data_IF_070700370549
#
_entry.id   IF_070700370549
#
_cell.length_a   1.000
_cell.length_b   1.000
_cell.length_c   1.000
_cell.angle_alpha   90.00
_cell.angle_beta   90.00
_cell.angle_gamma   90.00
#
_symmetry.space_group_name_H-M   'P 1'
#
loop_
_entity.id
_entity.type
_entity.pdbx_description
1 polymer ?
#
# COMPACT_ATOMS: atom_id res chain seq x y z
N UNK A 1 -23.85 25.18 0.63
CA UNK A 1 -22.64 24.87 -0.20
C UNK A 1 -21.82 23.52 1.04
N UNK A 2 -22.09 22.85 0.48
CA UNK A 2 -21.53 21.38 1.40
C UNK A 2 -21.33 20.84 0.12
N UNK A 3 -20.11 20.29 -0.53
CA UNK A 3 -19.94 19.43 -1.50
C UNK A 3 -19.30 18.16 -0.48
N UNK A 4 -20.19 17.32 -0.49
CA UNK A 4 -20.21 15.56 0.24
C UNK A 4 -19.82 15.10 -1.12
N UNK A 5 -18.21 15.23 -1.89
CA UNK A 5 -17.61 14.47 -2.91
C UNK A 5 -16.98 13.35 -2.52
N UNK A 6 -17.04 12.50 -1.99
CA UNK A 6 -16.15 11.25 -1.98
C UNK A 6 -17.24 9.93 -1.26
N UNK A 7 -17.25 8.83 -2.03
CA UNK A 7 -18.02 7.55 -1.80
C UNK A 7 -17.54 7.33 -0.37
N UNK A 8 -19.09 7.04 0.79
CA UNK A 8 -19.08 6.75 1.98
C UNK A 8 -19.21 5.05 1.79
N UNK A 9 -17.83 4.29 1.79
CA UNK A 9 -17.89 2.88 2.05
C UNK A 9 -18.26 3.00 3.45
N UNK A 10 -19.48 2.30 3.58
CA UNK A 10 -20.56 1.91 4.81
C UNK A 10 -19.58 1.18 6.06
N UNK A 11 -18.38 0.72 5.30
CA UNK A 11 -18.10 -0.76 6.06
C UNK A 11 -16.74 -0.14 6.43
N UNK A 12 -17.03 -0.17 8.14
CA UNK A 12 -15.71 -0.26 9.12
C UNK A 12 -14.58 -0.62 8.35
N UNK A 13 -13.23 -0.28 7.93
CA UNK A 13 -12.81 -1.19 7.18
C UNK A 13 -11.42 -1.83 8.01
N UNK A 14 -11.69 -3.19 8.41
CA UNK A 14 -11.03 -4.24 9.17
C UNK A 14 -9.96 -3.93 9.03
N UNK A 15 -9.00 -3.12 10.28
CA UNK A 15 -7.55 -3.25 10.20
C UNK A 15 -7.07 -4.76 9.88
N UNK A 16 -6.20 -4.74 9.14
CA UNK A 16 -5.85 -6.13 9.07
C UNK A 16 -4.13 -6.53 8.66
N UNK A 17 -3.37 -5.12 8.61
CA UNK A 17 -2.06 -5.14 9.11
C UNK A 17 -1.46 -3.58 9.69
N UNK A 18 -0.05 -3.63 9.45
CA UNK A 18 0.43 -2.24 10.44
C UNK A 18 1.70 -2.41 9.61
N UNK A 19 2.29 -0.32 9.54
CA UNK A 19 3.24 -0.19 8.39
C UNK A 19 4.43 -0.03 9.65
N UNK A 20 5.55 -0.02 9.08
CA UNK A 20 6.52 -0.26 9.70
C UNK A 20 7.02 1.47 10.29
N UNK A 21 6.97 1.80 11.47
CA UNK A 21 6.90 3.13 11.87
C UNK A 21 7.79 4.24 10.96
N UNK A 22 6.87 4.62 10.40
CA UNK A 22 6.56 5.94 9.66
C UNK A 22 6.36 7.16 10.57
N UNK A 23 7.12 8.24 10.71
CA UNK A 23 6.77 9.31 11.73
C UNK A 23 5.28 10.48 10.90
N UNK A 24 4.37 9.99 10.73
CA UNK A 24 3.38 10.79 10.01
C UNK A 24 2.23 10.51 10.21
N UNK A 25 1.82 11.77 11.38
CA UNK A 25 0.06 11.00 12.01
C UNK A 25 -0.86 11.53 11.67
N UNK A 26 -1.23 11.52 10.26
CA UNK A 26 -2.06 11.73 9.48
C UNK A 26 -3.54 10.65 9.82
N UNK A 27 -4.48 11.25 10.12
CA UNK A 27 -5.88 10.61 10.47
C UNK A 27 -6.52 10.71 9.28
N UNK A 28 -6.11 11.01 7.91
CA UNK A 28 -6.65 10.74 6.93
C UNK A 28 -6.56 8.87 5.87
N UNK A 29 -7.40 8.52 5.31
CA UNK A 29 -7.45 8.09 4.76
C UNK A 29 -6.45 7.90 2.77
N UNK A 30 -5.28 7.44 2.94
CA UNK A 30 -4.34 7.27 2.02
C UNK A 30 -4.28 6.18 1.35
N UNK A 31 -4.88 5.92 -0.29
CA UNK A 31 -5.53 4.90 -1.02
C UNK A 31 -3.85 4.23 -1.18
N UNK A 32 -3.73 2.79 -1.06
CA UNK A 32 -2.17 2.98 -1.69
C UNK A 32 -2.35 1.15 -2.10
N UNK A 33 -1.58 0.55 -2.48
CA UNK A 33 -0.82 -0.47 -3.61
C UNK A 33 0.20 -1.35 -2.66
N UNK A 34 -0.35 -2.60 -2.07
CA UNK A 34 0.67 -3.16 -1.47
C UNK A 34 1.15 -4.59 -2.33
N UNK A 35 2.30 -4.53 -2.17
CA UNK A 35 2.73 -5.39 -3.41
C UNK A 35 3.72 -6.47 -2.73
N UNK A 36 3.81 -7.47 -2.55
CA UNK A 36 4.90 -8.35 -2.32
C UNK A 36 5.95 -8.35 -3.34
N UNK A 37 7.24 -7.97 -2.06
CA UNK A 37 8.58 -7.61 -2.93
C UNK A 37 9.75 -8.70 -2.59
N UNK A 38 10.88 -8.40 -3.31
CA UNK A 38 11.60 -9.16 -2.89
C UNK A 38 13.40 -8.53 -3.63
N UNK A 39 13.97 -9.21 -3.56
CA UNK A 39 15.35 -8.31 -3.80
C UNK A 39 15.82 -7.81 -4.93
N UNK A 40 15.17 -8.42 -5.98
CA UNK A 40 15.56 -8.09 -7.79
C UNK A 40 13.95 -7.39 -7.81
N UNK A 41 13.26 -6.29 -7.04
CA UNK A 41 11.88 -6.23 -7.45
C UNK A 41 12.39 -4.69 -7.46
N UNK A 42 12.00 -4.20 -8.75
CA UNK A 42 12.43 -2.49 -9.28
C UNK A 42 11.04 -1.78 -9.86
N UNK A 43 11.41 -0.89 -10.08
CA UNK A 43 9.65 0.02 -11.14
C UNK A 43 9.48 -0.23 -12.14
N UNK A 44 10.02 -1.58 -12.91
CA UNK A 44 9.36 -2.33 -13.89
C UNK A 44 8.27 -3.56 -13.12
N UNK A 45 8.62 -3.56 -12.41
CA UNK A 45 7.65 -4.72 -11.46
C UNK A 45 6.41 -4.02 -11.01
N UNK A 46 6.65 -2.98 -10.43
CA UNK A 46 5.67 -2.03 -9.62
C UNK A 46 4.61 -1.71 -10.85
N UNK A 47 5.24 -0.97 -12.54
CA UNK A 47 4.37 -0.51 -13.50
C UNK A 47 3.54 -1.77 -13.57
N UNK A 48 3.81 -3.05 -13.84
CA UNK A 48 3.78 -4.50 -14.24
C UNK A 48 2.28 -4.62 -12.98
N UNK A 49 2.56 -4.73 -11.91
CA UNK A 49 1.86 -5.00 -10.98
C UNK A 49 0.66 -3.71 -10.63
N UNK A 50 0.57 -2.56 -11.28
CA UNK A 50 -0.42 -1.62 -11.00
C UNK A 50 -1.29 -1.91 -12.52
N UNK A 51 -0.30 -2.52 -13.57
CA UNK A 51 -1.14 -2.70 -14.96
C UNK A 51 -2.27 -3.90 -14.78
N UNK A 52 -1.53 -4.66 -13.85
CA UNK A 52 -2.27 -5.48 -14.19
C UNK A 52 -4.08 -5.59 -12.84
N UNK A 53 -3.51 -4.94 -11.58
CA UNK A 53 -4.86 -4.18 -11.23
C UNK A 53 -6.15 -3.52 -11.44
N UNK A 54 -5.40 -2.18 -12.64
CA UNK A 54 -6.34 -1.32 -13.36
C UNK A 54 -7.08 -2.25 -14.05
N UNK A 55 -6.85 -3.65 -14.68
CA UNK A 55 -7.80 -4.32 -15.53
C UNK A 55 -8.34 -5.35 -14.84
N UNK A 56 -8.00 -5.82 -13.32
CA UNK A 56 -8.68 -6.93 -12.58
C UNK A 56 -9.38 -6.74 -11.46
N UNK A 57 -9.05 -5.43 -10.83
CA UNK A 57 -9.60 -5.05 -9.59
C UNK A 57 -10.76 -3.60 -10.09
N UNK A 58 -11.62 -3.81 -9.20
CA UNK A 58 -12.86 -3.49 -9.21
C UNK A 58 -12.96 -1.60 -8.56
N UNK A 59 -12.08 -1.78 -7.28
CA UNK A 59 -11.97 -1.05 -6.96
C UNK A 59 -10.56 -0.22 -6.45
N UNK A 60 -9.78 -0.33 -7.81
CA UNK A 60 -8.66 0.40 -8.59
C UNK A 60 -8.90 1.98 -8.56
N UNK A 61 -8.70 2.85 -8.45
CA UNK A 61 -8.32 3.98 -9.21
C UNK A 61 -6.89 4.88 -9.07
N UNK A 62 -7.39 5.72 -10.12
CA UNK A 62 -5.32 6.12 -10.07
C UNK A 62 -5.12 6.76 -9.04
N UNK A 63 -5.95 7.08 -7.77
CA UNK A 63 -5.54 7.32 -6.40
C UNK A 63 -4.73 6.22 -5.72
N UNK A 64 -4.77 5.41 -5.91
CA UNK A 64 -3.84 4.41 -5.33
C UNK A 64 -2.37 4.23 -5.92
N UNK A 65 -2.16 4.51 -7.16
CA UNK A 65 -1.10 4.65 -7.94
C UNK A 65 0.12 5.56 -6.97
N UNK A 66 -0.01 6.41 -6.35
CA UNK A 66 0.92 7.35 -5.78
C UNK A 66 1.75 6.91 -4.66
N UNK A 67 0.71 5.41 -3.66
CA UNK A 67 1.35 5.33 -2.86
C UNK A 67 1.79 4.16 -2.74
N UNK A 68 3.11 3.17 -2.01
CA UNK A 68 2.75 1.76 -2.18
C UNK A 68 3.43 1.26 -0.65
N UNK A 69 2.99 0.08 -0.72
CA UNK A 69 3.03 -0.87 0.43
C UNK A 69 3.91 -1.73 0.29
N UNK A 70 5.15 -1.84 0.59
CA UNK A 70 5.73 -2.98 0.52
C UNK A 70 6.17 -4.30 1.22
N UNK A 71 5.40 -5.39 1.02
CA UNK A 71 5.85 -6.79 1.84
C UNK A 71 6.66 -7.58 1.17
N UNK A 72 8.18 -7.02 2.25
CA UNK A 72 9.21 -8.23 2.17
C UNK A 72 9.03 -9.92 2.01
N UNK A 73 9.14 -10.63 1.16
CA UNK A 73 9.38 -12.17 1.58
C UNK A 73 10.13 -12.28 3.07
N UNK A 74 9.89 -13.35 3.25
CA UNK A 74 10.40 -13.90 5.27
C UNK A 74 11.84 -13.71 4.82
N UNK A 75 12.84 -12.74 5.57
CA UNK A 75 14.15 -13.19 5.52
C UNK A 75 15.03 -11.88 4.43
N UNK A 76 14.07 -11.38 3.28
CA UNK A 76 14.81 -10.80 2.65
C UNK A 76 14.78 -9.70 2.85
N UNK A 77 15.86 -8.44 3.05
CA UNK A 77 16.10 -7.02 3.12
C UNK A 77 15.46 -6.28 1.60
N UNK A 78 14.42 -5.31 1.88
CA UNK A 78 14.31 -4.78 0.63
C UNK A 78 14.82 -3.17 0.64
N UNK A 79 15.67 -2.83 1.34
CA UNK A 79 16.01 -1.80 1.65
C UNK A 79 16.17 -0.38 0.30
N UNK A 80 17.30 -1.62 -0.20
CA UNK A 80 17.66 -0.77 -1.93
C UNK A 80 16.50 -0.72 -2.16
N UNK A 81 15.76 -1.33 -2.34
CA UNK A 81 14.07 -1.41 -3.43
C UNK A 81 13.48 -0.31 -2.93
N UNK A 82 13.41 -0.51 -1.40
CA UNK A 82 12.52 1.23 -0.83
C UNK A 82 13.29 2.46 -1.29
N UNK A 83 14.50 2.80 -1.19
CA UNK A 83 15.27 3.57 -1.68
C UNK A 83 15.07 3.83 -3.01
N UNK A 84 15.20 3.11 -3.92
CA UNK A 84 15.13 3.05 -5.45
C UNK A 84 13.75 3.64 -6.14
N UNK A 85 12.54 2.94 -5.01
CA UNK A 85 11.06 3.47 -5.55
C UNK A 85 10.94 4.91 -5.01
N UNK A 86 11.46 4.88 -3.87
CA UNK A 86 11.28 6.39 -3.08
C UNK A 86 11.89 7.48 -4.33
N UNK A 87 13.10 6.88 -4.75
CA UNK A 87 13.31 8.29 -6.15
C UNK A 87 12.64 8.34 -7.52
N UNK A 88 11.59 7.22 -7.44
CA UNK A 88 10.89 7.18 -8.37
C UNK A 88 9.48 8.08 -8.33
N UNK A 89 9.59 9.21 -7.55
CA UNK A 89 8.18 9.60 -7.22
C UNK A 89 6.93 9.02 -6.34
N UNK A 90 7.31 7.63 -6.02
CA UNK A 90 6.42 6.92 -4.86
C UNK A 90 6.37 7.17 -3.45
N UNK A 91 5.29 7.29 -2.51
CA UNK A 91 5.67 7.36 -1.48
C UNK A 91 5.67 5.95 -0.72
N UNK A 92 6.40 5.08 -0.27
CA UNK A 92 6.97 3.67 -0.04
C UNK A 92 6.68 4.00 1.62
N UNK A 93 5.76 3.09 1.84
CA UNK A 93 5.95 2.23 3.12
C UNK A 93 6.42 0.82 3.20
N UNK A 94 6.92 0.41 4.49
CA UNK A 94 6.60 -0.70 4.62
C UNK A 94 5.75 -1.85 5.32
N UNK A 95 5.29 -3.04 5.08
CA UNK A 95 4.36 -3.94 6.07
C UNK A 95 5.05 -4.62 7.10
N UNK A 96 4.84 -4.52 8.29
CA UNK A 96 5.27 -4.59 9.66
C UNK A 96 4.67 -6.42 10.11
N UNK A 97 5.78 -7.42 9.16
CA UNK A 97 5.56 -8.74 9.18
C UNK A 97 5.24 -9.21 10.77
N UNK A 98 5.90 -8.33 11.80
CA UNK A 98 6.11 -8.82 13.25
C UNK A 98 4.58 -8.96 13.85
N UNK A 99 3.91 -7.86 13.10
CA UNK A 99 2.18 -7.55 13.97
C UNK A 99 1.44 -8.51 12.98
N UNK A 100 2.13 -8.95 11.87
CA UNK A 100 0.69 -9.83 10.94
C UNK A 100 1.11 -11.13 10.80
N UNK A 101 -0.32 -11.70 11.33
CA UNK A 101 -0.58 -13.03 10.82
C UNK A 101 -0.20 -13.81 10.33
N UNK A 102 -0.40 -13.47 8.81
CA UNK A 102 -0.08 -13.66 7.82
C UNK A 102 -0.20 -13.23 6.68
N UNK A 103 0.62 -13.08 5.90
CA UNK A 103 1.12 -12.17 4.46
C UNK A 103 -0.37 -11.51 4.04
N UNK A 104 -0.29 -10.52 3.71
CA UNK A 104 -1.69 -9.83 3.28
C UNK A 104 -1.72 -10.06 1.44
N UNK A 105 -2.62 -10.41 0.90
CA UNK A 105 -2.52 -10.41 -0.61
C UNK A 105 -2.55 -8.78 -1.33
N UNK A 106 -2.01 -9.36 -2.60
CA UNK A 106 -1.40 -7.95 -3.25
C UNK A 106 -2.58 -7.06 -3.54
N UNK A 107 -2.77 -6.11 -3.65
CA UNK A 107 -4.35 -5.13 -4.02
C UNK A 107 -3.63 -4.06 -3.43
N UNK A 108 -4.92 -3.23 -3.69
CA UNK A 108 -5.84 -1.73 -2.97
C UNK A 108 -6.00 -2.08 -1.85
N UNK A 109 -5.32 -1.36 -1.03
CA UNK A 109 -5.62 -1.06 0.28
C UNK A 109 -5.71 0.88 1.20
N UNK A 110 -6.14 0.62 1.79
CA UNK A 110 -6.13 2.11 2.60
C UNK A 110 -5.43 2.30 4.17
N UNK A 111 -4.04 2.96 4.15
CA UNK A 111 -3.88 3.85 5.21
C UNK A 111 -4.61 4.85 6.29
N UNK A 112 -4.46 4.56 7.47
CA UNK A 112 -4.54 5.44 8.25
C UNK A 112 -3.63 5.56 9.54
N UNK A 113 -3.21 6.53 10.04
CA UNK A 113 -1.86 6.41 10.48
C UNK A 113 -1.08 4.95 9.83
N UNK A 114 -1.23 4.30 11.43
CA UNK A 114 0.37 3.33 10.80
C UNK A 114 -0.59 1.84 10.54
N UNK A 115 -1.94 2.02 10.47
CA UNK A 115 -2.91 0.69 10.31
C UNK A 115 -3.01 0.49 8.78
N UNK A 116 -3.06 -0.73 7.97
CA UNK A 116 -3.64 -1.14 7.01
C UNK A 116 -4.94 -1.61 7.14
N UNK A 117 -5.81 -1.18 6.14
CA UNK A 117 -7.06 -1.92 5.99
C UNK A 117 -7.67 -1.74 4.71
N UNK A 118 -8.11 -2.63 4.60
CA UNK A 118 -9.07 -3.28 3.18
C UNK A 118 -9.74 -2.30 2.71
N UNK A 119 -9.64 -2.30 1.41
CA UNK A 119 -10.20 -1.30 0.34
C UNK A 119 -11.47 -1.76 0.06
#
# INVERSE_FOLDING_TARGET
MWALSRGSYYVHPQEVGRLVKTATGDKLWTPAVLLSVHARFGPRDVKKAINDFRQRDDVFSNDFISTLVLQPRKGEDISDITTQLAQSSFTTYTNDLTHTLRLLPQGPYFIRGNSIHQA
#
